data_IF_193125959963
#
_entry.id   IF_193125959963
#
_cell.length_a   1.000
_cell.length_b   1.000
_cell.length_c   1.000
_cell.angle_alpha   90.00
_cell.angle_beta   90.00
_cell.angle_gamma   90.00
#
_symmetry.space_group_name_H-M   'P 1'
#
loop_
_entity.id
_entity.type
_entity.pdbx_description
1 polymer ?
#
# COMPACT_ATOMS: atom_id res chain seq x y z
N UNK A 1 -3.01 23.00 6.85
CA UNK A 1 -3.40 21.44 6.20
C UNK A 1 -4.78 21.56 5.92
N UNK A 2 -5.08 20.54 4.75
CA UNK A 2 -6.46 20.55 4.51
C UNK A 2 -6.82 19.69 5.78
N UNK A 3 -8.33 19.88 6.40
CA UNK A 3 -9.15 18.98 7.13
C UNK A 3 -9.93 18.67 6.42
N UNK A 4 -9.71 17.19 6.67
CA UNK A 4 -11.21 16.54 6.57
C UNK A 4 -12.71 17.29 6.73
N UNK A 5 -13.78 16.77 6.04
CA UNK A 5 -15.13 17.89 6.17
C UNK A 5 -16.17 16.22 7.04
N UNK A 6 -15.63 15.33 6.30
CA UNK A 6 -16.19 13.76 6.66
C UNK A 6 -15.28 12.83 6.95
N UNK A 7 -15.42 12.40 8.28
CA UNK A 7 -14.86 11.02 8.23
C UNK A 7 -15.67 9.57 8.42
N UNK A 8 -15.56 8.56 7.92
CA UNK A 8 -16.45 7.64 8.45
C UNK A 8 -15.71 6.06 8.65
N UNK A 9 -16.20 4.91 8.72
CA UNK A 9 -15.67 3.44 8.59
C UNK A 9 -16.72 2.93 8.21
N UNK A 10 -16.03 1.94 6.83
CA UNK A 10 -16.64 1.17 5.76
C UNK A 10 -16.66 -0.39 7.11
N UNK A 11 -18.24 -1.07 7.39
CA UNK A 11 -17.11 -2.25 7.51
C UNK A 11 -17.81 -3.03 6.19
N UNK A 12 -16.92 -3.80 5.94
CA UNK A 12 -16.58 -4.67 4.88
C UNK A 12 -16.62 -6.32 5.55
N UNK A 13 -16.34 -7.53 4.69
CA UNK A 13 -16.08 -8.86 5.07
C UNK A 13 -15.15 -8.41 6.41
N UNK A 14 -16.17 -9.42 7.38
CA UNK A 14 -15.16 -9.75 8.56
C UNK A 14 -13.61 -10.39 8.54
N UNK A 15 -12.77 -9.78 9.60
CA UNK A 15 -13.06 -9.09 10.59
C UNK A 15 -12.56 -7.66 10.18
N UNK A 16 -12.65 -6.73 8.66
CA UNK A 16 -12.14 -5.63 8.28
C UNK A 16 -13.35 -4.34 8.96
N UNK A 17 -12.31 -3.04 8.77
CA UNK A 17 -13.50 -2.15 9.52
C UNK A 17 -12.52 -0.82 8.60
N UNK A 18 -12.78 -0.57 7.80
CA UNK A 18 -12.04 0.29 6.76
C UNK A 18 -12.10 1.87 7.24
N UNK A 19 -11.32 2.72 7.56
CA UNK A 19 -11.40 3.82 7.50
C UNK A 19 -11.13 4.87 6.35
N UNK A 20 -12.30 5.72 6.41
CA UNK A 20 -11.78 6.53 5.36
C UNK A 20 -12.37 7.89 5.51
N UNK A 21 -12.11 8.50 4.59
CA UNK A 21 -11.88 10.48 5.00
C UNK A 21 -12.26 11.44 3.92
N UNK A 22 -13.44 11.77 3.69
CA UNK A 22 -13.47 13.48 2.25
C UNK A 22 -12.87 15.04 2.87
N UNK A 23 -12.25 15.38 2.30
CA UNK A 23 -11.60 16.70 2.35
C UNK A 23 -12.03 17.64 0.92
N UNK A 24 -11.68 18.90 0.82
CA UNK A 24 -12.00 20.04 -0.35
C UNK A 24 -12.99 20.23 -0.46
N UNK A 25 -13.79 20.40 -1.16
CA UNK A 25 -14.94 20.49 -1.98
C UNK A 25 -15.98 19.35 -1.85
N UNK A 26 -17.29 19.37 -1.52
CA UNK A 26 -18.02 18.35 -1.18
C UNK A 26 -18.95 18.46 -2.35
N UNK A 27 -18.83 19.58 -3.06
CA UNK A 27 -19.68 19.31 -4.41
C UNK A 27 -18.54 19.30 -5.89
N UNK A 28 -17.54 19.34 -5.53
CA UNK A 28 -15.97 19.01 -6.54
C UNK A 28 -15.92 18.07 -6.84
N UNK A 29 -15.64 17.79 -7.91
CA UNK A 29 -14.77 16.39 -9.30
C UNK A 29 -14.49 15.16 -7.83
N UNK A 30 -15.18 13.94 -7.70
CA UNK A 30 -14.80 13.35 -7.32
C UNK A 30 -13.22 12.84 -7.83
N UNK A 31 -12.54 12.53 -6.80
CA UNK A 31 -11.16 11.96 -6.82
C UNK A 31 -10.59 10.95 -5.77
N UNK A 32 -10.55 9.59 -5.80
CA UNK A 32 -10.25 8.71 -4.93
C UNK A 32 -8.30 8.99 -4.64
N UNK A 33 -7.95 8.45 -3.87
CA UNK A 33 -6.37 8.40 -3.39
C UNK A 33 -6.29 6.94 -2.95
N UNK A 34 -5.44 6.34 -3.63
CA UNK A 34 -4.68 5.03 -2.79
C UNK A 34 -3.68 4.78 -2.61
N UNK A 35 -3.46 4.70 -1.28
CA UNK A 35 -1.65 4.58 -0.97
C UNK A 35 -1.14 3.41 -1.10
N UNK A 36 0.30 3.59 -1.23
CA UNK A 36 1.14 2.32 -1.13
C UNK A 36 1.46 1.54 -0.10
N UNK A 37 2.64 0.99 0.01
CA UNK A 37 2.99 -0.37 0.52
C UNK A 37 3.31 -1.33 -0.14
N UNK A 38 2.21 -2.85 -0.17
CA UNK A 38 0.80 -1.87 1.03
C UNK A 38 1.04 -1.82 2.57
N UNK A 39 0.08 -1.50 3.09
CA UNK A 39 0.31 -1.32 4.57
C UNK A 39 0.13 0.42 4.79
N UNK A 40 0.90 1.03 4.08
CA UNK A 40 0.84 2.57 4.87
C UNK A 40 -0.09 3.14 5.53
N UNK A 41 -1.32 3.28 4.49
CA UNK A 41 -2.19 3.96 5.07
C UNK A 41 -2.29 5.60 4.42
N UNK A 42 -2.84 6.16 5.10
CA UNK A 42 -3.03 7.48 4.72
C UNK A 42 -2.69 8.79 5.39
N UNK A 43 -2.39 9.37 4.68
CA UNK A 43 -1.81 10.78 5.60
C UNK A 43 -2.30 12.44 5.28
N UNK A 44 -2.27 13.17 6.50
CA UNK A 44 -2.91 14.12 5.64
C UNK A 44 -2.04 15.08 4.44
N UNK A 45 -0.66 14.99 4.34
CA UNK A 45 -0.23 15.61 3.63
C UNK A 45 -0.57 14.68 2.02
N UNK A 46 -1.41 13.48 2.03
CA UNK A 46 -2.01 12.67 0.94
C UNK A 46 -3.49 13.54 0.11
N UNK A 47 -3.75 14.92 1.26
CA UNK A 47 -4.77 15.43 0.80
C UNK A 47 -4.00 16.43 -0.03
N UNK A 48 -2.77 16.84 0.15
CA UNK A 48 -2.33 18.20 -0.41
C UNK A 48 -2.07 17.65 -1.84
N UNK A 49 -1.75 16.74 -1.97
CA UNK A 49 -1.66 16.48 -4.05
C UNK A 49 -2.82 16.84 -4.74
N UNK A 50 -4.18 17.70 -4.33
CA UNK A 50 -5.23 18.03 -4.96
C UNK A 50 -5.31 19.25 -4.70
N UNK A 51 -6.23 19.85 -6.19
CA UNK A 51 -6.94 21.14 -5.27
C UNK A 51 -8.26 21.05 -4.90
N UNK A 52 -8.03 21.23 -3.74
CA UNK A 52 -9.02 21.65 -2.48
C UNK A 52 -10.18 22.32 -2.81
N UNK A 53 -10.22 23.33 -3.95
CA UNK A 53 -10.87 23.99 -4.65
C UNK A 53 -11.95 23.35 -5.24
N UNK A 54 -11.21 22.48 -5.99
CA UNK A 54 -11.90 22.10 -7.33
C UNK A 54 -12.26 20.86 -7.00
N UNK A 55 -11.34 19.56 -6.57
CA UNK A 55 -12.22 18.01 -5.86
C UNK A 55 -12.30 17.66 -4.85
N UNK A 56 -13.72 16.80 -5.04
CA UNK A 56 -14.21 16.07 -4.06
C UNK A 56 -12.92 15.14 -3.40
N UNK A 57 -12.06 15.17 -2.47
CA UNK A 57 -11.03 14.41 -2.09
C UNK A 57 -11.61 12.94 -1.14
N UNK A 58 -11.28 11.67 -1.62
CA UNK A 58 -11.62 10.27 -1.09
C UNK A 58 -10.16 9.98 -0.75
N UNK A 59 -9.95 9.81 1.07
CA UNK A 59 -9.01 8.87 0.78
C UNK A 59 -9.10 7.99 1.46
N UNK A 60 -8.74 6.40 1.39
CA UNK A 60 -9.30 5.18 2.06
C UNK A 60 -7.71 4.53 2.38
N UNK A 61 -7.95 4.28 3.87
CA UNK A 61 -7.46 3.20 4.30
C UNK A 61 -7.50 1.63 4.30
N UNK A 62 -6.52 1.16 3.09
CA UNK A 62 -6.83 -0.38 2.95
C UNK A 62 -6.79 -1.05 4.03
N UNK A 63 -7.17 -2.38 3.24
CA UNK A 63 -7.49 -3.32 4.77
C UNK A 63 -6.11 -3.65 5.32
N UNK A 64 -5.99 -3.85 6.65
CA UNK A 64 -5.04 -3.57 7.55
C UNK A 64 -4.19 -2.14 7.66
N UNK A 65 -4.17 -1.48 7.18
CA UNK A 65 -3.33 -0.23 7.19
C UNK A 65 -3.77 0.72 7.40
N UNK A 66 -3.16 1.47 8.08
CA UNK A 66 -3.11 2.64 8.36
C UNK A 66 -4.08 2.64 10.05
N UNK A 67 -5.51 3.45 9.95
CA UNK A 67 -6.27 3.44 11.00
C UNK A 67 -7.32 2.50 10.87
N UNK A 68 -7.54 1.86 9.89
CA UNK A 68 -8.19 0.62 9.26
C UNK A 68 -8.15 -0.22 10.78
N UNK A 69 -9.06 -1.34 10.57
CA UNK A 69 -9.08 -2.14 11.99
C UNK A 69 -9.33 -3.75 11.43
N UNK A 70 -8.80 -4.88 11.49
CA UNK A 70 -7.28 -4.99 12.30
C UNK A 70 -6.30 -4.54 11.38
N UNK A 71 -5.36 -4.08 12.10
CA UNK A 71 -3.73 -3.39 12.05
C UNK A 71 -2.91 -4.95 11.32
N UNK A 72 -2.85 -4.70 10.37
CA UNK A 72 -1.56 -5.94 10.30
C UNK A 72 -2.48 -6.99 9.74
N UNK A 73 -4.00 -7.44 9.40
CA UNK A 73 -4.57 -8.28 9.12
C UNK A 73 -4.59 -8.76 7.88
N UNK A 74 -4.83 -10.13 7.69
CA UNK A 74 -4.22 -10.43 6.45
C UNK A 74 -5.52 -11.67 5.87
N UNK A 75 -6.68 -11.58 6.91
CA UNK A 75 -7.95 -12.06 6.30
C UNK A 75 -8.18 -11.49 4.84
N UNK A 76 -8.66 -12.47 4.02
CA UNK A 76 -8.97 -12.31 2.68
C UNK A 76 -8.45 -10.87 2.03
N UNK A 77 -7.16 -10.31 2.67
CA UNK A 77 -7.00 -9.64 2.59
C UNK A 77 -5.97 -9.47 0.75
N UNK A 78 -6.27 -9.18 -0.03
CA UNK A 78 -6.25 -9.57 -1.74
C UNK A 78 -6.56 -8.10 -2.52
N UNK A 79 -6.15 -8.26 -3.68
CA UNK A 79 -6.44 -7.25 -4.60
C UNK A 79 -7.94 -7.10 -4.88
N UNK A 80 -8.25 -8.15 -5.43
CA UNK A 80 -9.85 -7.96 -5.76
C UNK A 80 -10.45 -7.83 -4.30
N UNK A 81 -10.55 -8.52 -3.25
CA UNK A 81 -11.06 -7.60 -2.06
C UNK A 81 -11.11 -6.10 -2.01
N UNK A 82 -9.69 -5.65 -2.16
CA UNK A 82 -9.74 -4.53 -2.09
C UNK A 82 -10.76 -3.55 -3.00
N UNK A 83 -10.64 -4.18 -4.66
CA UNK A 83 -11.40 -3.59 -5.82
C UNK A 83 -12.99 -3.64 -4.90
N UNK A 84 -13.43 -4.74 -4.61
CA UNK A 84 -14.78 -4.81 -3.70
C UNK A 84 -15.38 -3.59 -2.57
N UNK A 85 -14.18 -3.26 -2.03
CA UNK A 85 -13.98 -2.46 -0.80
C UNK A 85 -14.43 -1.34 -1.48
N UNK A 86 -13.49 -0.81 -2.47
CA UNK A 86 -13.40 0.34 -3.43
C UNK A 86 -15.01 1.06 -4.24
N UNK A 87 -15.66 -0.49 -4.27
CA UNK A 87 -16.98 0.05 -4.81
C UNK A 87 -17.70 -0.05 -3.88
N UNK A 88 -17.72 -0.47 -2.83
CA UNK A 88 -18.83 -0.41 -1.65
C UNK A 88 -18.44 0.96 -0.92
N UNK A 89 -17.33 1.69 -1.34
CA UNK A 89 -17.16 2.53 -0.50
C UNK A 89 -17.87 3.99 -1.45
N UNK A 90 -17.39 3.68 -2.94
CA UNK A 90 -17.86 4.85 -4.11
C UNK A 90 -19.57 4.39 -3.73
N UNK A 91 -20.40 3.44 -3.51
CA UNK A 91 -21.61 3.19 -3.42
C UNK A 91 -22.23 4.23 -2.01
N UNK A 92 -21.39 3.54 -1.14
CA UNK A 92 -21.84 4.40 0.43
C UNK A 92 -21.88 6.01 0.15
N UNK A 93 -21.05 6.52 -0.81
CA UNK A 93 -20.79 7.93 -0.88
C UNK A 93 -21.54 8.65 -2.23
N UNK A 94 -22.34 8.04 -2.41
CA UNK A 94 -23.37 8.12 -3.55
C UNK A 94 -22.58 8.97 -4.71
N UNK A 95 -21.04 7.99 -5.02
CA UNK A 95 -20.41 8.89 -6.38
C UNK A 95 -20.84 7.80 -7.00
N UNK A 96 -20.86 7.86 -8.43
CA UNK A 96 -20.90 7.40 -9.49
C UNK A 96 -19.82 7.31 -10.54
N UNK A 97 -18.66 7.96 -10.62
CA UNK A 97 -17.57 8.00 -11.11
C UNK A 97 -16.65 8.91 -10.45
N UNK A 98 -15.55 8.47 -10.23
CA UNK A 98 -14.04 9.17 -9.73
C UNK A 98 -13.02 9.11 -10.54
N UNK A 99 -12.30 9.71 -10.22
CA UNK A 99 -10.67 10.02 -10.73
C UNK A 99 -10.29 8.96 -9.96
N UNK A 100 -9.27 8.19 -10.76
CA UNK A 100 -8.45 7.86 -9.27
C UNK A 100 -6.84 7.70 -9.54
N UNK A 101 -6.54 8.09 -7.85
CA UNK A 101 -4.76 8.30 -8.04
C UNK A 101 -4.44 7.19 -7.08
N UNK A 102 -3.15 6.33 -7.80
CA UNK A 102 -2.72 5.68 -6.83
C UNK A 102 -0.87 5.55 -7.02
N UNK A 103 -0.40 5.91 -5.25
CA UNK A 103 1.11 5.71 -5.58
C UNK A 103 1.88 4.40 -5.75
N UNK A 104 3.12 3.95 -5.90
CA UNK A 104 3.83 2.52 -5.67
C UNK A 104 2.40 1.63 -5.39
N UNK A 105 2.29 0.58 -4.76
CA UNK A 105 1.59 -0.58 -4.33
C UNK A 105 0.39 0.01 -5.01
N UNK A 106 -0.27 1.06 -4.16
CA UNK A 106 -1.70 1.78 -5.06
C UNK A 106 -1.53 1.98 -6.35
N UNK A 107 -0.92 2.39 -7.15
CA UNK A 107 -0.99 2.16 -8.64
C UNK A 107 -1.29 0.81 -9.36
N UNK A 108 -0.61 -0.24 -8.56
CA UNK A 108 -1.42 -1.54 -8.79
C UNK A 108 -2.95 -1.71 -8.72
N UNK A 109 -3.23 -0.96 -7.41
CA UNK A 109 -4.42 -1.21 -7.22
C UNK A 109 -4.87 -0.07 -7.68
N UNK A 110 -4.88 0.79 -8.39
CA UNK A 110 -5.33 1.26 -8.79
C UNK A 110 -5.87 1.06 -10.89
N UNK A 111 -5.09 0.43 -10.88
CA UNK A 111 -4.64 -0.36 -12.24
C UNK A 111 -5.68 -1.70 -12.34
N UNK A 112 -5.74 -2.10 -11.51
CA UNK A 112 -6.84 -3.48 -11.45
C UNK A 112 -8.38 -3.05 -11.11
N UNK A 113 -8.07 -2.07 -10.19
CA UNK A 113 -9.11 -1.42 -10.16
C UNK A 113 -10.00 -0.70 -11.59
N UNK A 114 -9.48 0.02 -11.90
CA UNK A 114 -10.05 0.55 -13.33
C UNK A 114 -10.28 -0.48 -14.78
N UNK A 115 -9.45 -1.87 -14.61
CA UNK A 115 -9.81 -2.95 -15.28
C UNK A 115 -10.73 -3.94 -15.02
N UNK A 116 -11.37 -3.53 -13.82
CA UNK A 116 -12.37 -4.09 -13.24
C UNK A 116 -13.43 -3.73 -13.30
N UNK A 117 -13.56 -2.11 -12.90
CA UNK A 117 -14.52 -1.29 -13.39
C UNK A 117 -14.38 0.32 -13.89
N UNK A 118 -14.24 -0.43 -15.34
CA UNK A 118 -13.95 0.78 -16.35
C UNK A 118 -14.91 1.82 -16.29
N UNK A 119 -15.86 1.63 -16.09
CA UNK A 119 -17.21 2.54 -16.36
C UNK A 119 -17.55 3.67 -14.91
N UNK A 120 -16.58 3.13 -13.88
CA UNK A 120 -16.82 3.56 -12.58
C UNK A 120 -15.06 4.67 -12.61
N UNK A 121 -14.42 4.60 -13.59
CA UNK A 121 -13.09 5.49 -13.70
C UNK A 121 -13.12 6.60 -14.60
N UNK A 122 -13.00 8.17 -14.30
CA UNK A 122 -13.04 8.80 -15.33
C UNK A 122 -11.99 9.06 -16.02
N UNK A 123 -10.16 8.91 -15.08
CA UNK A 123 -8.85 9.01 -15.36
C UNK A 123 -8.34 7.99 -14.34
N UNK A 124 -7.10 7.83 -14.76
CA UNK A 124 -6.20 7.41 -14.02
C UNK A 124 -4.89 8.47 -13.85
N UNK A 125 -4.07 8.53 -12.49
CA UNK A 125 -2.47 8.79 -12.26
C UNK A 125 -2.62 7.76 -11.57
N UNK A 126 -0.87 7.42 -12.18
CA UNK A 126 -0.11 6.27 -11.72
C UNK A 126 1.39 7.27 -11.42
N UNK A 127 1.61 7.07 -9.77
CA UNK A 127 3.15 7.53 -9.39
C UNK A 127 3.54 6.44 -9.13
N UNK A 128 5.32 6.17 -9.21
CA UNK A 128 6.22 5.06 -8.92
C UNK A 128 5.51 4.02 -9.22
N UNK A 129 5.13 3.40 -10.67
CA UNK A 129 4.09 2.35 -10.98
C UNK A 129 5.10 1.27 -10.33
N UNK A 130 4.43 0.61 -9.50
CA UNK A 130 4.46 -1.00 -9.63
C UNK A 130 3.32 -2.20 -9.88
N UNK A 131 3.91 -3.16 -10.58
CA UNK A 131 2.76 -3.87 -11.05
C UNK A 131 2.73 -5.21 -10.38
N UNK A 132 3.64 -5.34 -9.10
CA UNK A 132 3.49 -6.69 -8.44
C UNK A 132 3.99 -7.67 -9.28
N UNK A 133 4.79 -7.56 -10.01
CA UNK A 133 5.44 -8.87 -10.87
C UNK A 133 6.69 -9.26 -10.14
N UNK A 134 6.90 -10.74 -10.33
CA UNK A 134 7.57 -11.57 -9.81
C UNK A 134 9.38 -10.43 -10.02
N UNK A 135 9.55 -10.40 -11.40
CA UNK A 135 10.56 -9.84 -11.17
C UNK A 135 10.95 -8.07 -10.59
N UNK A 136 9.89 -7.93 -10.32
CA UNK A 136 10.22 -6.08 -9.60
C UNK A 136 10.24 -6.39 -8.32
N UNK A 137 9.78 -7.49 -7.72
CA UNK A 137 10.19 -8.42 -6.40
C UNK A 137 11.23 -8.75 -6.05
N UNK A 138 11.97 -9.23 -7.13
CA UNK A 138 13.34 -10.47 -7.33
C UNK A 138 14.39 -9.21 -7.31
N UNK A 139 13.84 -8.12 -7.88
CA UNK A 139 14.99 -6.53 -8.40
C UNK A 139 14.84 -6.11 -6.90
N UNK A 140 13.81 -5.66 -6.39
CA UNK A 140 13.55 -4.84 -4.73
C UNK A 140 14.78 -6.03 -3.86
N UNK A 141 14.40 -7.06 -4.06
CA UNK A 141 15.35 -8.04 -2.75
C UNK A 141 16.46 -8.36 -2.54
N UNK A 142 16.73 -8.51 -3.73
CA UNK A 142 18.08 -9.10 -4.33
C UNK A 142 18.69 -8.11 -5.23
N UNK A 143 18.34 -7.54 -6.15
CA UNK A 143 19.21 -6.65 -7.06
C UNK A 143 19.15 -5.40 -6.56
N UNK A 144 18.52 -4.58 -6.12
CA UNK A 144 18.90 -3.07 -5.15
C UNK A 144 20.61 -2.98 -4.48
N UNK A 145 20.75 -4.00 -3.86
CA UNK A 145 22.64 -4.31 -3.77
C UNK A 145 23.34 -3.92 -4.65
N UNK A 146 22.95 -3.70 -5.93
CA UNK A 146 23.76 -3.31 -7.01
C UNK A 146 23.72 -2.25 -6.99
N UNK A 147 23.45 -1.09 -6.35
CA UNK A 147 23.02 0.52 -5.87
C UNK A 147 23.14 0.88 -5.02
N UNK A 148 22.88 0.29 -4.11
CA UNK A 148 22.92 0.47 -2.91
C UNK A 148 23.05 -0.66 -1.75
N UNK A 149 24.43 -1.32 -2.01
CA UNK A 149 25.13 -2.58 -1.43
C UNK A 149 25.34 -2.41 0.02
N UNK A 150 25.36 -1.22 0.67
CA UNK A 150 25.61 -0.89 2.46
C UNK A 150 24.25 -1.49 2.88
N UNK A 151 23.36 -0.78 2.61
CA UNK A 151 21.82 -0.84 2.89
C UNK A 151 21.12 -2.45 2.95
N UNK A 152 21.71 -2.43 1.73
CA UNK A 152 21.31 -4.18 0.87
C UNK A 152 21.85 -5.27 2.46
N UNK A 153 23.23 -4.99 2.37
CA UNK A 153 23.74 -5.83 3.93
C UNK A 153 23.32 -5.23 5.26
N UNK A 154 22.68 -4.58 5.37
CA UNK A 154 21.88 -4.76 6.80
C UNK A 154 20.95 -4.93 6.53
N UNK A 155 19.94 -5.21 5.62
CA UNK A 155 18.23 -5.74 5.19
C UNK A 155 18.78 -7.12 5.22
N UNK A 156 19.91 -7.87 4.59
CA UNK A 156 20.33 -8.90 4.08
C UNK A 156 21.01 -9.48 5.55
N UNK A 157 21.71 -8.92 6.13
CA UNK A 157 22.49 -9.20 7.21
C UNK A 157 21.48 -9.58 8.86
N UNK A 158 20.12 -8.88 8.80
CA UNK A 158 19.62 -9.79 9.98
C UNK A 158 18.92 -10.66 9.86
N UNK A 159 19.11 -11.77 8.50
CA UNK A 159 18.55 -12.97 8.62
C UNK A 159 19.87 -13.49 8.26
N UNK A 160 19.61 -14.89 8.99
CA UNK A 160 20.95 -15.92 9.60
C UNK A 160 21.20 -16.63 7.62
N UNK A 161 22.70 -16.33 7.55
CA UNK A 161 23.26 -16.97 6.58
C UNK A 161 22.46 -17.62 5.82
N UNK A 162 22.00 -19.52 6.29
CA UNK A 162 21.90 -20.04 6.03
C UNK A 162 20.34 -19.94 5.40
N UNK A 163 19.57 -18.82 5.37
CA UNK A 163 18.12 -18.46 5.59
C UNK A 163 18.13 -17.43 4.14
N UNK A 164 19.62 -16.65 3.87
CA UNK A 164 19.48 -15.89 3.15
C UNK A 164 18.81 -15.90 1.59
N UNK A 165 19.24 -17.39 1.37
CA UNK A 165 18.65 -17.69 -0.03
C UNK A 165 17.20 -17.98 -0.65
N UNK A 166 16.37 -17.64 0.23
CA UNK A 166 14.96 -16.93 0.48
C UNK A 166 14.51 -15.88 1.35
N UNK A 167 15.11 -14.75 1.13
CA UNK A 167 14.60 -13.66 1.65
C UNK A 167 13.31 -13.05 2.22
N UNK A 168 12.16 -13.00 0.78
CA UNK A 168 10.99 -13.13 1.00
C UNK A 168 10.55 -14.50 2.08
N UNK A 169 10.94 -15.58 2.72
CA UNK A 169 10.27 -16.76 3.12
C UNK A 169 10.62 -16.45 4.71
N UNK A 170 12.38 -16.24 4.64
CA UNK A 170 12.88 -15.78 6.08
C UNK A 170 12.54 -14.79 7.01
N UNK A 171 11.84 -13.29 5.87
CA UNK A 171 11.57 -11.96 6.91
C UNK A 171 9.60 -12.72 7.18
N UNK A 172 9.13 -13.56 5.96
CA UNK A 172 7.49 -13.86 6.19
C UNK A 172 7.31 -14.78 7.49
N UNK A 173 8.08 -15.80 8.26
CA UNK A 173 8.37 -16.78 8.87
C UNK A 173 8.56 -15.35 10.52
N UNK A 174 9.71 -14.14 10.22
CA UNK A 174 9.49 -13.42 11.80
C UNK A 174 8.58 -12.85 11.68
N UNK A 175 7.76 -11.96 10.84
CA UNK A 175 7.14 -10.95 10.74
C UNK A 175 5.49 -11.59 11.23
N UNK A 176 5.30 -12.81 11.10
CA UNK A 176 4.24 -13.60 11.06
C UNK A 176 3.86 -14.87 12.17
N UNK A 177 5.37 -14.54 12.47
CA UNK A 177 5.67 -15.92 13.92
C UNK A 177 4.54 -15.49 14.93
N UNK A 178 4.87 -16.48 16.05
CA UNK A 178 4.22 -15.61 17.69
C UNK A 178 5.54 -15.30 18.24
N UNK A 179 6.47 -14.86 18.11
CA UNK A 179 7.58 -13.86 18.86
C UNK A 179 7.25 -12.67 18.54
N UNK A 180 6.68 -11.76 19.25
CA UNK A 180 6.74 -10.26 18.74
C UNK A 180 7.72 -9.77 18.21
N UNK A 181 8.68 -10.05 19.58
CA UNK A 181 9.87 -8.93 19.95
C UNK A 181 10.53 -9.03 18.49
N UNK A 182 10.72 -10.38 17.75
CA UNK A 182 11.42 -10.72 16.49
C UNK A 182 10.62 -9.61 15.66
N UNK A 183 9.49 -9.93 15.31
CA UNK A 183 8.54 -9.55 14.59
C UNK A 183 8.56 -8.31 14.47
N UNK A 184 8.65 -7.21 15.54
CA UNK A 184 8.91 -6.24 15.76
C UNK A 184 10.61 -5.66 15.01
N UNK A 185 11.34 -6.76 15.03
CA UNK A 185 12.58 -6.26 14.85
C UNK A 185 12.67 -6.37 13.54
N UNK A 186 12.42 -7.50 13.33
CA UNK A 186 12.42 -7.88 11.81
C UNK A 186 11.89 -6.95 11.02
N UNK A 187 10.58 -6.24 11.46
CA UNK A 187 9.78 -4.97 10.52
C UNK A 187 10.70 -3.58 10.20
N UNK A 188 11.63 -3.96 11.61
CA UNK A 188 12.01 -2.30 11.74
C UNK A 188 13.57 -2.60 10.78
N UNK A 189 13.76 -3.49 10.11
CA UNK A 189 14.99 -3.67 9.32
C UNK A 189 14.12 -3.69 8.38
N UNK A 190 13.26 -3.98 7.97
CA UNK A 190 12.36 -4.47 6.52
C UNK A 190 11.60 -2.35 6.29
N UNK A 191 11.08 -1.71 7.33
CA UNK A 191 11.12 -0.67 6.87
C UNK A 191 12.11 0.17 6.93
N UNK A 192 13.43 0.36 7.52
CA UNK A 192 14.68 0.83 7.05
C UNK A 192 14.88 0.69 5.65
N UNK A 193 14.76 -0.64 5.26
CA UNK A 193 14.87 -0.88 3.68
C UNK A 193 14.31 -0.11 2.52
N UNK A 194 13.23 -0.45 3.12
CA UNK A 194 11.46 -0.07 2.39
C UNK A 194 11.89 1.60 2.18
N UNK A 195 12.09 2.29 3.06
CA UNK A 195 12.12 3.72 3.08
C UNK A 195 13.89 4.51 2.37
N UNK A 196 14.60 3.57 2.47
CA UNK A 196 16.15 4.52 1.92
C UNK A 196 15.92 3.67 0.59
N UNK A 197 15.09 2.95 -0.03
CA UNK A 197 15.00 2.81 -1.12
C UNK A 197 13.75 3.46 -2.05
N UNK A 198 13.08 4.07 -1.50
CA UNK A 198 12.45 5.34 -1.49
C UNK A 198 13.02 6.75 -2.22
N UNK A 199 14.23 7.34 -1.56
CA UNK A 199 14.52 8.42 -1.48
C UNK A 199 16.04 8.37 -2.01
N UNK A 200 16.97 9.09 -2.74
CA UNK A 200 17.57 9.31 -3.26
C UNK A 200 18.82 9.68 -2.55
N UNK A 201 18.09 10.90 -1.50
CA UNK A 201 19.13 11.70 -0.15
C UNK A 201 17.96 10.91 0.89
N UNK A 202 18.71 10.62 2.36
CA UNK A 202 17.85 10.27 3.27
C UNK A 202 16.99 11.36 3.77
N UNK A 203 15.88 11.21 4.03
CA UNK A 203 14.66 11.80 4.49
C UNK A 203 13.80 11.40 5.60
N UNK A 204 14.26 12.31 6.97
CA UNK A 204 14.01 11.84 8.37
C UNK A 204 12.59 11.98 8.21
N UNK A 205 11.92 12.61 7.73
CA UNK A 205 10.67 13.40 7.95
C UNK A 205 9.65 12.13 7.20
N UNK A 206 10.38 11.11 6.28
CA UNK A 206 9.73 10.44 5.70
C UNK A 206 9.84 9.15 6.29
N UNK A 207 11.14 8.54 6.75
CA UNK A 207 11.62 7.54 7.73
C UNK A 207 11.01 7.43 9.19
N UNK A 208 10.51 8.92 9.82
CA UNK A 208 10.13 8.83 10.63
C UNK A 208 8.46 8.62 10.45
N UNK A 209 7.78 8.60 9.46
CA UNK A 209 6.25 7.93 9.78
C UNK A 209 6.59 6.24 9.84
N UNK A 210 7.41 5.81 9.62
CA UNK A 210 7.79 4.24 10.21
C UNK A 210 8.33 4.01 11.20
N UNK A 211 8.64 5.50 11.79
CA UNK A 211 9.32 5.16 13.44
C UNK A 211 8.29 4.39 14.43
N UNK A 212 6.93 4.25 14.10
CA UNK A 212 6.19 3.52 14.84
C UNK A 212 6.29 1.92 14.46
N UNK A 213 6.74 1.25 15.69
CA UNK A 213 6.55 -0.20 15.71
C UNK A 213 5.63 -0.84 15.39
N UNK A 214 4.60 -0.73 15.46
CA UNK A 214 3.13 -1.27 15.47
C UNK A 214 3.28 -0.76 13.99
N UNK A 215 3.40 0.32 13.47
CA UNK A 215 2.78 1.00 11.86
C UNK A 215 3.84 -0.05 11.10
N UNK A 216 4.95 0.07 11.61
CA UNK A 216 6.49 -1.17 11.05
C UNK A 216 6.05 -1.67 10.77
N UNK A 217 5.54 -2.67 11.47
CA UNK A 217 5.41 -4.16 11.50
C UNK A 217 4.45 -4.16 10.94
N UNK A 218 2.95 -3.65 10.54
CA UNK A 218 1.79 -3.63 9.82
C UNK A 218 2.08 -3.31 8.78
N UNK A 219 2.73 -2.16 7.89
CA UNK A 219 3.55 -2.36 6.66
C UNK A 219 4.58 -3.87 6.27
N UNK A 220 5.72 -4.14 7.10
CA UNK A 220 6.03 -5.19 6.56
C UNK A 220 5.51 -6.00 6.46
N UNK A 221 4.44 -6.75 7.21
CA UNK A 221 3.47 -8.27 7.08
C UNK A 221 2.68 -8.13 6.35
N UNK A 222 2.55 -6.69 5.86
CA UNK A 222 1.45 -6.50 4.86
C UNK A 222 2.35 -6.89 3.17
N UNK A 223 3.38 -5.87 3.15
CA UNK A 223 4.16 -6.33 2.01
C UNK A 223 4.81 -7.48 1.76
N UNK A 224 5.20 -8.61 2.53
CA UNK A 224 5.95 -9.81 2.47
C UNK A 224 4.67 -10.45 2.08
N UNK A 225 3.08 -10.44 2.85
CA UNK A 225 2.18 -11.41 2.18
C UNK A 225 1.51 -10.39 0.86
N UNK A 226 1.53 -9.59 0.51
CA UNK A 226 1.38 -9.44 -0.92
C UNK A 226 2.56 -9.94 -2.26
N UNK A 227 3.47 -9.87 -1.47
CA UNK A 227 4.52 -10.24 -2.36
C UNK A 227 4.65 -11.91 -2.34
N UNK A 228 4.37 -12.59 -1.33
CA UNK A 228 4.04 -13.88 -1.40
C UNK A 228 3.17 -14.86 -1.90
N UNK A 229 1.79 -14.20 -1.53
CA UNK A 229 0.61 -14.51 -1.93
C UNK A 229 -0.31 -14.09 -2.71
N UNK A 230 -0.05 -12.59 -3.60
CA UNK A 230 -0.85 -11.83 -3.27
C UNK A 230 -0.66 -11.98 -5.00
N UNK A 231 0.49 -11.65 -5.67
CA UNK A 231 1.31 -11.73 -7.03
C UNK A 231 0.32 -11.85 -7.91
N UNK A 232 0.28 -11.06 -9.17
CA UNK A 232 -1.01 -11.00 -10.34
C UNK A 232 -0.55 -12.66 -11.02
N UNK A 233 -2.15 -13.22 -11.32
CA UNK A 233 -1.93 -14.51 -12.38
C UNK A 233 -2.35 -14.58 -13.21
N UNK A 234 -1.60 -14.68 -14.38
CA UNK A 234 -0.23 -14.67 -14.69
C UNK A 234 0.12 -13.51 -14.23
N UNK A 235 2.02 -13.39 -14.48
CA UNK A 235 2.65 -11.78 -13.78
C UNK A 235 2.33 -11.16 -14.80
N UNK A 236 1.95 -11.16 -16.45
CA UNK A 236 1.41 -10.01 -16.76
C UNK A 236 0.51 -9.75 -16.77
N UNK A 237 -0.06 -10.08 -15.99
CA UNK A 237 -2.05 -9.87 -16.05
C UNK A 237 -2.31 -8.13 -16.12
N UNK A 238 -2.40 -7.42 -15.56
CA UNK A 238 -2.10 -5.90 -15.57
C UNK A 238 -2.05 -5.13 -16.38
N UNK A 239 -0.54 -5.83 -17.25
CA UNK A 239 -0.16 -5.44 -18.59
C UNK A 239 -1.00 -5.42 -19.76
N UNK A 240 -1.42 -7.14 -19.81
CA UNK A 240 -1.95 -7.37 -20.80
C UNK A 240 -3.68 -6.90 -21.23
N UNK A 241 -3.69 -6.47 -19.83
CA UNK A 241 -5.37 -5.76 -19.77
C UNK A 241 -5.16 -3.96 -20.25
N UNK A 242 -3.78 -3.77 -20.37
CA UNK A 242 -3.86 -2.06 -20.86
C UNK A 242 -4.63 -1.38 -21.49
N UNK A 243 -5.15 -2.32 -22.40
CA UNK A 243 -5.87 -1.55 -23.68
C UNK A 243 -7.06 -1.52 -23.74
N UNK A 244 -7.40 -1.94 -22.63
CA UNK A 244 -8.76 -2.42 -22.32
C UNK A 244 -9.83 -0.85 -21.45
#
# INVERSE_FOLDING_TARGET
>A
SIQPFETGTLVVDEPHKLCWEQCGNPKGDPILFLHGGPGAGCTGYDRCFFDPAHFRIVLLDQRGSGRSQPVGDLTDNTMDATVRDIEQLREELGIERWHVFGGSYGSTIALHYAQACPERCKSLVLRGIWLLRQEEIDWWLYRVRMIQPELWDEFAGFIPQAERGDLLEAYWKRLTGDDRELALEAAKHWAIYETACCTLVPNEEFTSHFADADTAWAVARLEAHYFRNVTPEPDSMLLDRVER
#
